data_IF_226915178889
#
_entry.id   IF_226915178889
#
_cell.length_a   1.000
_cell.length_b   1.000
_cell.length_c   1.000
_cell.angle_alpha   90.00
_cell.angle_beta   90.00
_cell.angle_gamma   90.00
#
_symmetry.space_group_name_H-M   'P 1'
#
loop_
_entity.id
_entity.type
_entity.pdbx_description
1 polymer ?
#
# COMPACT_ATOMS: atom_id res chain seq x y z
N UNK A 1 -28.59 7.65 11.47
CA UNK A 1 -27.40 7.03 10.61
C UNK A 1 -26.11 6.57 11.26
N UNK A 2 -25.71 5.10 10.82
CA UNK A 2 -24.19 4.35 11.54
C UNK A 2 -22.96 5.77 11.16
N UNK A 3 -22.18 5.77 11.64
CA UNK A 3 -21.10 6.83 11.75
C UNK A 3 -20.22 5.72 10.68
N UNK A 4 -19.80 6.93 9.53
CA UNK A 4 -18.79 6.14 8.90
C UNK A 4 -17.71 5.44 9.34
N UNK A 5 -16.62 4.10 9.03
CA UNK A 5 -15.75 4.21 9.39
C UNK A 5 -14.71 4.12 8.73
N UNK A 6 -13.89 5.04 8.96
CA UNK A 6 -12.73 5.01 8.66
C UNK A 6 -11.44 3.91 8.28
N UNK A 7 -11.24 3.65 6.66
CA UNK A 7 -10.43 2.09 6.59
C UNK A 7 -8.87 2.80 6.09
N UNK A 8 -8.11 1.40 7.23
CA UNK A 8 -6.47 1.98 7.06
C UNK A 8 -6.11 0.77 5.99
N UNK A 9 -5.82 1.34 4.98
CA UNK A 9 -5.43 0.32 3.89
C UNK A 9 -4.11 0.37 3.45
N UNK A 10 -3.55 -0.48 2.46
CA UNK A 10 -2.24 -0.66 2.45
C UNK A 10 -2.64 -1.38 0.85
N UNK A 11 -2.03 -0.64 0.11
CA UNK A 11 -1.74 -0.76 -1.57
C UNK A 11 -0.70 -1.21 -1.97
N UNK A 12 -0.40 -2.82 -2.21
CA UNK A 12 0.60 -2.56 -2.73
C UNK A 12 0.78 -2.08 -4.21
N UNK A 13 2.06 -2.03 -4.25
CA UNK A 13 2.26 -0.97 -5.56
C UNK A 13 3.84 -1.06 -5.64
N UNK A 14 3.95 -0.80 -7.13
CA UNK A 14 5.84 -0.76 -7.51
C UNK A 14 6.03 0.21 -8.04
N UNK A 15 7.34 0.92 -7.47
CA UNK A 15 7.57 2.30 -7.75
C UNK A 15 7.97 2.23 -8.90
N UNK A 16 8.30 1.41 -10.03
CA UNK A 16 8.85 1.35 -11.21
C UNK A 16 8.21 1.70 -12.25
N UNK A 17 6.55 1.24 -11.86
CA UNK A 17 5.62 0.90 -13.62
C UNK A 17 4.19 2.48 -12.68
N UNK A 18 4.13 2.91 -13.97
CA UNK A 18 2.76 3.47 -14.24
C UNK A 18 2.52 4.78 -12.82
N UNK A 19 1.12 5.19 -12.94
CA UNK A 19 0.41 6.12 -12.53
C UNK A 19 -1.00 5.44 -11.68
N UNK A 20 -0.88 4.16 -11.41
CA UNK A 20 -1.79 3.50 -11.11
C UNK A 20 -2.25 3.74 -9.64
N UNK A 21 -1.01 3.58 -8.85
CA UNK A 21 -1.19 3.91 -7.61
C UNK A 21 -1.90 5.02 -7.29
N UNK A 22 -1.47 6.15 -7.75
CA UNK A 22 -1.44 7.76 -7.81
C UNK A 22 -3.28 8.00 -8.31
N UNK A 23 -3.29 7.20 -9.14
CA UNK A 23 -4.83 7.17 -9.87
C UNK A 23 -5.96 6.57 -8.75
N UNK A 24 -5.41 5.59 -8.17
CA UNK A 24 -6.18 4.84 -6.93
C UNK A 24 -6.57 5.89 -5.84
N UNK A 25 -5.67 6.36 -5.27
CA UNK A 25 -5.06 7.21 -4.17
C UNK A 25 -6.50 8.32 -4.73
N UNK A 26 -6.26 8.95 -5.62
CA UNK A 26 -7.17 10.03 -5.97
C UNK A 26 -8.24 9.74 -6.73
N UNK A 27 -8.91 8.80 -6.89
CA UNK A 27 -10.11 7.25 -6.85
C UNK A 27 -10.60 7.89 -5.48
N UNK A 28 -10.31 6.96 -4.20
CA UNK A 28 -10.36 7.43 -2.94
C UNK A 28 -10.57 8.49 -2.59
N UNK A 29 -10.09 9.45 -2.54
CA UNK A 29 -10.29 11.25 -2.48
C UNK A 29 -11.40 11.75 -3.00
N UNK A 30 -11.81 11.39 -4.42
CA UNK A 30 -12.79 11.63 -4.95
C UNK A 30 -14.08 11.21 -3.97
N UNK A 31 -14.35 10.24 -3.86
CA UNK A 31 -15.32 9.48 -2.81
C UNK A 31 -15.74 10.18 -1.32
N UNK A 32 -16.57 11.47 -0.90
CA UNK A 32 -16.81 11.83 0.32
C UNK A 32 -17.18 11.30 1.34
N UNK A 33 -17.96 10.06 0.82
CA UNK A 33 -18.49 8.79 2.02
C UNK A 33 -17.36 7.77 2.30
N UNK A 34 -16.30 8.21 1.75
CA UNK A 34 -14.73 7.27 1.77
C UNK A 34 -13.93 7.84 2.67
N UNK A 35 -13.96 7.49 3.89
CA UNK A 35 -12.83 7.30 4.82
C UNK A 35 -11.96 6.87 4.94
N UNK A 36 -10.91 7.28 4.43
CA UNK A 36 -9.75 6.02 4.56
C UNK A 36 -8.29 6.79 5.00
N UNK A 37 -7.34 5.82 5.43
CA UNK A 37 -5.91 6.28 5.57
C UNK A 37 -4.98 5.05 4.73
N UNK A 38 -4.45 5.91 4.34
CA UNK A 38 -3.06 5.70 3.62
C UNK A 38 -1.38 4.80 4.61
N UNK A 39 -2.10 3.51 4.50
CA UNK A 39 -0.64 2.75 5.23
C UNK A 39 0.80 2.07 4.04
N UNK A 40 0.37 2.40 2.58
CA UNK A 40 1.08 2.14 1.55
C UNK A 40 2.45 2.94 1.70
N UNK A 41 3.73 2.10 1.35
CA UNK A 41 4.69 2.74 0.55
C UNK A 41 5.46 4.02 -0.18
N UNK A 42 4.88 5.10 -0.91
CA UNK A 42 5.02 5.59 -1.69
C UNK A 42 6.42 5.88 -1.91
N UNK A 43 6.58 5.96 -3.42
CA UNK A 43 8.12 6.55 -4.23
C UNK A 43 8.85 7.87 -3.10
N UNK A 44 7.94 8.41 -2.76
CA UNK A 44 8.42 9.65 -2.38
C UNK A 44 8.75 9.71 -0.71
N UNK A 45 7.91 8.54 0.07
CA UNK A 45 8.25 7.88 1.33
C UNK A 45 8.72 7.15 1.65
N UNK A 46 9.87 6.58 1.59
CA UNK A 46 9.84 5.04 1.11
C UNK A 46 10.97 4.63 2.64
N UNK A 47 10.45 3.70 3.11
CA UNK A 47 11.72 3.12 4.33
C UNK A 47 13.16 3.79 4.45
N UNK A 48 13.28 4.37 5.62
CA UNK A 48 14.19 5.28 5.43
C UNK A 48 15.64 4.55 6.53
N UNK A 49 14.79 3.51 7.28
CA UNK A 49 15.53 3.01 8.28
C UNK A 49 15.91 1.58 8.15
N UNK A 50 16.33 0.85 7.09
CA UNK A 50 15.93 -0.98 6.79
C UNK A 50 17.05 -1.06 6.32
N UNK A 51 18.23 -1.60 6.92
CA UNK A 51 19.42 -1.78 6.56
C UNK A 51 20.06 -3.23 5.70
N UNK A 52 18.82 -3.52 5.89
CA UNK A 52 18.90 -5.17 5.53
C UNK A 52 17.19 -5.86 4.87
N UNK A 53 17.12 -6.71 4.49
CA UNK A 53 16.42 -7.54 4.04
C UNK A 53 15.17 -7.83 4.99
N UNK A 54 15.67 -8.13 5.99
CA UNK A 54 15.19 -8.42 7.42
C UNK A 54 14.38 -7.08 7.62
N UNK A 55 15.20 -6.22 8.45
CA UNK A 55 14.75 -5.23 8.47
C UNK A 55 13.69 -4.28 7.54
N UNK A 56 13.87 -4.55 5.97
CA UNK A 56 12.91 -4.03 5.24
C UNK A 56 11.97 -4.43 5.20
N UNK A 57 11.72 -5.98 5.79
CA UNK A 57 10.27 -6.75 5.60
C UNK A 57 9.77 -6.55 6.96
N UNK A 58 10.52 -6.29 8.29
CA UNK A 58 9.48 -6.34 9.52
C UNK A 58 9.20 -5.11 9.26
N UNK A 59 9.49 -3.63 8.51
CA UNK A 59 9.20 -2.83 8.54
C UNK A 59 7.46 -2.28 7.53
N UNK A 60 7.74 -3.14 6.49
CA UNK A 60 6.37 -3.56 5.84
C UNK A 60 5.60 -4.35 6.46
N UNK A 61 6.07 -5.44 7.24
CA UNK A 61 5.20 -5.73 7.81
C UNK A 61 4.06 -5.43 9.39
N UNK A 62 5.18 -3.77 9.72
CA UNK A 62 4.22 -3.39 10.65
C UNK A 62 3.49 -2.33 10.09
N UNK A 63 3.55 -2.10 8.57
CA UNK A 63 2.60 -1.60 7.88
C UNK A 63 0.98 -1.80 7.50
N UNK A 64 1.70 -3.48 7.47
CA UNK A 64 0.20 -4.24 6.60
C UNK A 64 -0.46 -4.34 8.13
N UNK A 65 -0.20 -4.94 9.52
CA UNK A 65 -0.60 -5.75 10.48
C UNK A 65 -1.69 -4.57 10.87
N UNK A 66 -1.93 -3.24 10.80
CA UNK A 66 -2.71 -2.48 11.56
C UNK A 66 -4.15 -2.17 10.69
N UNK A 67 -3.73 -2.41 9.05
CA UNK A 67 -4.80 -2.34 8.06
C UNK A 67 -6.02 -3.17 8.46
N UNK A 68 -7.30 -3.09 8.07
CA UNK A 68 -8.34 -3.70 7.78
C UNK A 68 -8.39 -4.01 6.12
N UNK A 69 -7.84 -3.70 5.31
CA UNK A 69 -7.56 -4.29 3.92
C UNK A 69 -6.46 -3.93 3.08
N UNK A 70 -5.78 -5.26 2.25
CA UNK A 70 -4.54 -4.92 1.73
C UNK A 70 -5.13 -5.20 0.11
N UNK A 71 -4.96 -4.11 -0.78
CA UNK A 71 -5.33 -3.81 -2.10
C UNK A 71 -4.44 -3.97 -3.00
N UNK A 72 -4.41 -5.14 -3.58
CA UNK A 72 -3.27 -5.59 -4.69
C UNK A 72 -3.57 -5.26 -7.11
N UNK A 73 -2.40 -4.28 -7.06
CA UNK A 73 -2.75 -3.67 -8.38
C UNK A 73 -2.27 -4.62 -8.74
N UNK A 74 -3.58 -5.58 -9.77
CA UNK A 74 -3.60 -6.85 -10.72
C UNK A 74 -2.66 -5.80 -12.03
N UNK A 75 -1.41 -6.03 -12.47
CA UNK A 75 -0.88 -5.67 -13.87
C UNK A 75 0.70 -6.26 -13.67
N UNK A 76 1.11 -5.74 -14.77
CA UNK A 76 2.45 -6.61 -14.91
C UNK A 76 3.27 -6.35 -13.85
N UNK A 77 2.90 -6.13 -12.79
CA UNK A 77 3.88 -6.54 -11.42
C UNK A 77 4.03 -7.53 -11.35
N UNK A 78 3.38 -8.78 -11.61
CA UNK A 78 3.67 -10.05 -11.36
C UNK A 78 5.47 -10.59 -11.47
N UNK A 79 5.95 -9.78 -12.01
CA UNK A 79 7.28 -10.58 -12.59
C UNK A 79 8.68 -9.71 -11.96
N UNK A 80 8.63 -9.08 -10.87
CA UNK A 80 9.73 -7.97 -10.64
C UNK A 80 9.64 -8.17 -8.83
N UNK A 81 8.76 -8.45 -8.20
CA UNK A 81 8.52 -8.21 -6.88
C UNK A 81 9.15 -9.79 -6.31
N UNK A 82 10.68 -9.72 -5.65
CA UNK A 82 11.44 -10.94 -5.26
C UNK A 82 10.55 -11.20 -3.86
N UNK A 83 9.28 -10.45 -3.00
CA UNK A 83 8.33 -10.80 -1.80
C UNK A 83 7.12 -11.60 -2.10
N UNK A 84 6.62 -11.03 -3.44
CA UNK A 84 5.24 -11.70 -3.80
C UNK A 84 5.08 -13.29 -3.65
N UNK A 85 6.45 -13.72 -4.27
CA UNK A 85 6.62 -15.14 -4.94
C UNK A 85 6.72 -16.16 -3.58
N UNK A 86 6.60 -15.48 -2.25
CA UNK A 86 6.95 -16.03 -1.21
C UNK A 86 5.39 -16.51 -0.44
N UNK A 87 4.80 -16.01 -0.87
CA UNK A 87 3.04 -16.69 -0.46
C UNK A 87 3.07 -18.29 -0.70
#
# INVERSE_FOLDING_TARGET
MPALKTYRLFISHSWAYGDAYERLVQFFHEHPNFYWQDYSIPKDDPIHNANNDTQLYSAIKRQIVPVHCVVMLAGVYSTYSRWINKA
#
